data_IF_464253459581
#
_entry.id   IF_464253459581
#
_cell.length_a   1.000
_cell.length_b   1.000
_cell.length_c   1.000
_cell.angle_alpha   90.00
_cell.angle_beta   90.00
_cell.angle_gamma   90.00
#
_symmetry.space_group_name_H-M   'P 1'
#
loop_
_entity.id
_entity.type
_entity.pdbx_description
1 polymer ?
#
# COMPACT_ATOMS: atom_id res chain seq x y z
N UNK A 1 -25.00 -31.70 7.71
CA UNK A 1 -23.41 -30.75 7.41
C UNK A 1 -23.88 -29.99 6.42
N UNK A 2 -23.56 -28.46 6.74
CA UNK A 2 -23.31 -27.15 5.60
C UNK A 2 -22.82 -27.63 4.28
N UNK A 3 -23.46 -27.51 3.14
CA UNK A 3 -22.91 -27.37 2.06
C UNK A 3 -21.61 -26.50 2.01
N UNK A 4 -20.67 -26.55 0.60
CA UNK A 4 -19.75 -25.34 0.61
C UNK A 4 -20.06 -23.96 0.23
N UNK A 5 -21.39 -24.04 -0.24
CA UNK A 5 -21.74 -22.53 -0.93
C UNK A 5 -21.89 -21.89 0.45
N UNK A 6 -22.88 -22.70 1.66
CA UNK A 6 -23.64 -22.12 2.62
C UNK A 6 -22.49 -21.67 3.34
N UNK A 7 -21.43 -22.68 3.60
CA UNK A 7 -19.85 -21.75 4.51
C UNK A 7 -19.76 -20.99 3.99
N UNK A 8 -19.34 -20.91 2.53
CA UNK A 8 -18.73 -19.41 1.80
C UNK A 8 -19.85 -18.19 2.06
N UNK A 9 -21.15 -18.71 2.38
CA UNK A 9 -21.98 -17.31 1.97
C UNK A 9 -22.22 -17.11 4.01
N UNK A 10 -21.79 -18.03 4.51
CA UNK A 10 -21.75 -17.28 6.05
C UNK A 10 -20.34 -16.61 6.23
N UNK A 11 -19.34 -16.79 5.72
CA UNK A 11 -18.36 -16.32 5.80
C UNK A 11 -18.31 -15.02 5.29
N UNK A 12 -18.67 -14.73 4.11
CA UNK A 12 -18.83 -13.84 3.34
C UNK A 12 -20.01 -12.60 3.99
N UNK A 13 -21.22 -13.14 4.45
CA UNK A 13 -21.86 -12.49 5.63
C UNK A 13 -21.62 -11.83 6.72
N UNK A 14 -20.66 -12.99 7.31
CA UNK A 14 -20.04 -12.43 9.11
C UNK A 14 -19.24 -11.57 8.35
N UNK A 15 -17.91 -11.61 7.75
CA UNK A 15 -17.17 -10.44 7.04
C UNK A 15 -17.75 -9.13 6.49
N UNK A 16 -18.96 -9.15 6.27
CA UNK A 16 -19.84 -7.86 5.80
C UNK A 16 -20.47 -7.08 7.14
N UNK A 17 -20.81 -8.15 7.29
CA UNK A 17 -21.83 -7.73 8.78
C UNK A 17 -20.76 -7.12 9.80
N UNK A 18 -19.49 -7.43 9.97
CA UNK A 18 -18.61 -6.51 11.05
C UNK A 18 -17.76 -5.62 10.06
N UNK A 19 -17.84 -5.70 8.97
CA UNK A 19 -17.01 -4.46 8.66
C UNK A 19 -18.52 -3.31 8.58
N UNK A 20 -20.06 -3.68 8.31
CA UNK A 20 -20.39 -2.63 8.72
C UNK A 20 -20.48 -1.88 10.04
N UNK A 21 -20.55 -3.18 10.90
CA UNK A 21 -20.27 -2.96 12.67
C UNK A 21 -19.39 -1.68 12.64
N UNK A 22 -17.78 -2.23 12.07
CA UNK A 22 -17.28 -1.43 11.94
C UNK A 22 -17.09 0.16 11.68
N UNK A 23 -17.43 0.60 10.95
CA UNK A 23 -17.93 1.87 9.60
C UNK A 23 -18.93 2.38 10.33
N UNK A 24 -20.43 1.87 10.37
CA UNK A 24 -21.13 2.77 10.71
C UNK A 24 -21.96 2.48 12.02
N UNK A 25 -21.57 1.48 12.87
CA UNK A 25 -21.55 1.38 14.46
C UNK A 25 -21.78 2.36 15.16
N UNK A 26 -21.04 3.26 14.60
CA UNK A 26 -20.93 4.82 15.78
C UNK A 26 -21.88 6.02 14.79
N UNK A 27 -22.58 5.61 13.82
CA UNK A 27 -23.75 6.97 13.64
C UNK A 27 -24.67 7.09 14.62
N UNK A 28 -25.41 8.12 14.61
CA UNK A 28 -26.53 8.77 15.59
C UNK A 28 -27.49 7.70 15.42
N UNK A 29 -27.87 7.35 14.34
CA UNK A 29 -29.22 6.50 13.49
C UNK A 29 -28.79 5.19 14.27
N UNK A 30 -27.62 4.78 14.46
CA UNK A 30 -27.31 3.27 15.08
C UNK A 30 -27.25 3.26 16.57
N UNK A 31 -27.17 4.84 17.56
CA UNK A 31 -26.48 4.89 18.63
C UNK A 31 -27.21 3.64 19.76
N UNK A 32 -28.60 3.71 19.71
CA UNK A 32 -29.69 2.77 20.62
C UNK A 32 -29.53 1.23 19.79
N UNK A 33 -29.00 1.04 18.97
CA UNK A 33 -29.18 -0.29 18.55
C UNK A 33 -28.21 -1.51 19.19
N UNK A 34 -28.10 -2.45 18.78
CA UNK A 34 -26.92 -4.10 19.34
C UNK A 34 -25.88 -3.05 18.21
N UNK A 35 -26.31 -2.93 17.05
CA UNK A 35 -24.80 -2.63 16.10
C UNK A 35 -24.10 -1.78 16.67
N UNK A 36 -24.18 -0.35 17.88
CA UNK A 36 -23.75 0.14 18.32
C UNK A 36 -23.16 -0.04 19.63
N UNK A 37 -23.86 -1.04 20.22
CA UNK A 37 -23.44 -1.74 21.46
C UNK A 37 -21.84 -2.54 21.12
N UNK A 38 -21.96 -2.82 19.86
CA UNK A 38 -21.01 -4.41 19.46
C UNK A 38 -20.23 -3.28 19.17
N UNK A 39 -20.24 -2.49 18.13
CA UNK A 39 -19.38 -1.75 17.96
C UNK A 39 -18.28 -1.14 19.11
N UNK A 40 -18.88 -0.57 20.17
CA UNK A 40 -18.24 0.10 21.50
C UNK A 40 -17.74 -1.32 22.14
N UNK A 41 -18.16 -2.20 21.86
CA UNK A 41 -17.13 -3.49 23.27
C UNK A 41 -16.11 -3.87 22.26
N UNK A 42 -16.10 -3.74 20.61
CA UNK A 42 -14.68 -3.63 19.61
C UNK A 42 -14.05 -3.21 19.54
N UNK A 43 -14.23 -1.83 19.29
CA UNK A 43 -13.34 -0.85 19.33
C UNK A 43 -13.36 0.54 19.96
N UNK A 44 -14.16 0.27 21.18
CA UNK A 44 -14.16 0.94 22.47
C UNK A 44 -13.29 0.37 23.34
N UNK A 45 -13.69 -0.45 24.38
CA UNK A 45 -14.10 -1.41 25.55
C UNK A 45 -12.89 -2.56 25.12
N UNK A 46 -12.76 -2.91 24.38
CA UNK A 46 -11.85 -3.97 24.11
C UNK A 46 -10.15 -3.43 24.40
N UNK A 47 -9.92 -2.26 23.46
CA UNK A 47 -8.57 -1.65 23.37
C UNK A 47 -8.59 -0.77 24.40
N UNK A 48 -9.35 -0.79 25.16
CA UNK A 48 -9.10 0.06 26.67
C UNK A 48 -8.90 -1.07 27.86
N UNK A 49 -9.40 -2.14 27.51
CA UNK A 49 -9.23 -3.16 28.49
C UNK A 49 -7.68 -4.19 28.24
N UNK A 50 -7.26 -4.14 26.94
CA UNK A 50 -5.84 -4.48 26.48
C UNK A 50 -5.01 -3.41 27.10
N UNK A 51 -5.31 -1.91 26.85
CA UNK A 51 -4.09 -1.00 27.69
C UNK A 51 -4.27 -0.97 28.82
N UNK A 52 -5.51 -0.98 29.84
CA UNK A 52 -5.37 -1.02 31.09
C UNK A 52 -4.77 -2.34 31.82
N UNK A 53 -4.92 -3.64 31.14
CA UNK A 53 -4.02 -4.89 31.25
C UNK A 53 -2.45 -4.47 31.18
N UNK A 54 -1.71 -4.31 30.13
CA UNK A 54 -1.15 -3.70 29.78
C UNK A 54 0.38 -2.71 30.75
N UNK A 55 -0.89 -1.38 31.16
CA UNK A 55 0.01 -0.81 31.90
C UNK A 55 0.16 -1.51 33.39
N UNK A 56 -1.24 -2.40 33.67
CA UNK A 56 -1.00 -2.97 34.93
C UNK A 56 -0.18 -4.25 34.79
N UNK A 57 0.31 -4.73 34.03
CA UNK A 57 1.28 -6.08 34.09
C UNK A 57 2.55 -5.76 33.38
N UNK A 58 2.51 -4.83 32.80
CA UNK A 58 3.91 -4.36 32.40
C UNK A 58 4.59 -3.03 31.99
N UNK A 59 3.62 -2.00 32.98
CA UNK A 59 3.78 -0.74 32.99
C UNK A 59 3.70 0.38 31.94
N UNK A 60 3.13 -0.57 30.45
CA UNK A 60 2.35 0.18 29.41
C UNK A 60 3.60 -0.35 28.18
N UNK A 61 4.96 -1.07 28.41
CA UNK A 61 5.98 -1.23 27.70
C UNK A 61 5.30 -2.22 26.15
N UNK A 62 4.78 -3.12 26.24
CA UNK A 62 4.37 -3.73 25.60
C UNK A 62 3.22 -3.04 24.59
N UNK A 63 2.31 -2.55 24.53
CA UNK A 63 1.96 -1.01 23.54
C UNK A 63 2.62 -0.18 23.00
N UNK A 64 3.62 0.40 24.23
CA UNK A 64 4.51 1.70 23.58
C UNK A 64 5.63 0.84 22.47
N UNK A 65 6.31 -0.64 22.32
CA UNK A 65 6.56 -0.83 21.73
C UNK A 65 6.21 -1.68 20.75
N UNK A 66 4.85 -2.08 20.23
CA UNK A 66 3.95 -2.44 19.90
C UNK A 66 3.94 -0.77 18.29
N UNK A 67 3.48 0.09 19.05
CA UNK A 67 3.10 1.32 18.92
C UNK A 67 4.55 2.09 18.28
N UNK A 68 5.61 1.73 18.49
CA UNK A 68 6.62 2.00 18.42
C UNK A 68 7.47 1.47 16.74
N UNK A 69 6.86 0.38 17.27
CA UNK A 69 7.26 -0.53 15.94
C UNK A 69 5.92 -0.58 15.03
N UNK A 70 4.96 -0.05 15.03
CA UNK A 70 3.49 0.02 13.96
C UNK A 70 3.94 1.27 13.15
N UNK A 71 4.83 2.02 13.66
CA UNK A 71 5.14 3.66 13.19
C UNK A 71 6.47 3.96 12.39
N UNK A 72 7.66 2.83 13.12
CA UNK A 72 8.58 2.63 12.41
C UNK A 72 8.13 2.02 10.89
N UNK A 73 6.94 0.72 10.99
CA UNK A 73 6.45 -0.11 10.05
C UNK A 73 5.60 0.75 8.95
N UNK A 74 5.06 1.69 9.20
CA UNK A 74 4.10 3.03 8.63
C UNK A 74 4.37 3.98 8.06
N UNK A 75 5.38 4.91 8.65
CA UNK A 75 5.89 6.11 8.96
C UNK A 75 7.32 6.24 8.54
N UNK A 76 8.08 4.78 8.54
CA UNK A 76 9.60 4.81 7.92
C UNK A 76 10.01 4.36 6.66
N UNK A 77 10.95 4.46 6.37
CA UNK A 77 11.50 3.78 5.27
C UNK A 77 12.08 2.79 5.47
N UNK A 78 11.66 1.32 4.80
CA UNK A 78 12.69 0.01 5.65
C UNK A 78 11.79 -0.92 4.28
N UNK A 79 13.30 -1.86 4.06
CA UNK A 79 12.91 -2.58 3.02
C UNK A 79 11.74 -4.04 3.32
N UNK A 80 11.76 -4.08 4.98
CA UNK A 80 10.57 -5.20 4.98
C UNK A 80 9.93 -5.24 4.23
N UNK A 81 8.66 -4.55 3.51
CA UNK A 81 7.66 -4.86 2.55
C UNK A 81 7.75 -5.27 1.59
N UNK A 82 8.59 -4.32 1.10
CA UNK A 82 9.54 -4.70 -0.30
C UNK A 82 9.99 -6.10 -0.41
N UNK A 83 10.63 -6.69 0.80
CA UNK A 83 11.02 -7.97 0.79
C UNK A 83 9.61 -9.13 0.57
N UNK A 84 8.91 -8.43 1.62
CA UNK A 84 7.91 -9.55 2.11
C UNK A 84 6.89 -9.67 0.62
N UNK A 85 6.84 -8.23 -0.11
CA UNK A 85 5.84 -8.48 -1.75
C UNK A 85 7.08 -9.75 -2.44
N UNK A 86 8.06 -8.95 -2.30
CA UNK A 86 9.38 -10.40 -3.64
C UNK A 86 8.93 -11.59 -3.01
N UNK A 87 8.80 -11.93 -1.25
CA UNK A 87 9.03 -13.51 -1.29
C UNK A 87 7.28 -13.61 -1.75
N UNK A 88 6.07 -13.08 -1.34
CA UNK A 88 4.88 -13.53 -1.85
C UNK A 88 4.99 -13.68 -3.52
N UNK A 89 5.72 -12.88 -4.18
CA UNK A 89 5.54 -13.10 -5.98
C UNK A 89 6.45 -14.55 -6.06
N UNK A 90 7.58 -14.61 -5.32
CA UNK A 90 8.28 -15.73 -5.74
C UNK A 90 7.83 -16.97 -4.71
N UNK A 91 7.08 -16.76 -4.19
CA UNK A 91 6.34 -18.08 -3.50
C UNK A 91 5.30 -18.81 -4.20
N UNK A 92 4.59 -17.53 -4.78
CA UNK A 92 3.37 -18.14 -5.42
C UNK A 92 3.94 -18.70 -6.51
N UNK A 93 4.82 -18.77 -7.62
CA UNK A 93 5.29 -18.75 -8.79
C UNK A 93 6.19 -20.39 -7.97
N UNK A 94 7.05 -20.64 -7.42
CA UNK A 94 7.58 -21.96 -7.03
C UNK A 94 6.19 -22.77 -6.60
N UNK A 95 5.44 -22.24 -6.18
CA UNK A 95 4.06 -23.27 -6.19
C UNK A 95 3.35 -23.31 -7.24
N UNK A 96 2.57 -22.61 -7.70
CA UNK A 96 2.34 -22.69 -8.98
C UNK A 96 2.92 -23.14 -10.49
N UNK A 97 4.33 -22.55 -10.98
CA UNK A 97 4.55 -22.80 -12.10
C UNK A 97 4.74 -24.61 -12.27
N UNK A 98 5.51 -25.41 -11.33
CA UNK A 98 5.65 -26.61 -11.51
C UNK A 98 4.10 -27.47 -12.04
N UNK A 99 3.15 -27.03 -11.17
CA UNK A 99 1.66 -27.32 -11.64
C UNK A 99 1.34 -27.09 -13.04
N UNK A 100 1.53 -25.98 -13.34
CA UNK A 100 1.30 -25.58 -14.35
C UNK A 100 1.74 -25.98 -15.69
N UNK A 101 3.20 -25.95 -15.62
CA UNK A 101 4.28 -26.69 -16.45
C UNK A 101 3.80 -27.35 -17.89
N UNK A 102 3.62 -28.95 -17.25
CA UNK A 102 3.35 -29.77 -18.00
C UNK A 102 2.22 -29.68 -19.05
N UNK A 103 1.33 -29.22 -18.33
CA UNK A 103 -0.11 -28.38 -19.19
C UNK A 103 0.32 -27.46 -20.00
N UNK A 104 1.11 -26.76 -20.02
CA UNK A 104 1.64 -25.86 -21.28
C UNK A 104 1.97 -26.03 -22.29
N UNK A 105 1.93 -25.51 -23.54
CA UNK A 105 2.71 -25.59 -24.81
C UNK A 105 3.69 -25.05 -25.03
N UNK A 106 4.55 -25.15 -25.61
CA UNK A 106 5.89 -24.66 -26.10
C UNK A 106 5.70 -22.95 -25.67
N UNK A 107 4.72 -22.53 -26.73
CA UNK A 107 4.80 -21.24 -27.04
C UNK A 107 4.49 -20.30 -25.59
N UNK A 108 2.93 -20.97 -24.93
CA UNK A 108 3.05 -20.53 -23.41
C UNK A 108 3.91 -20.17 -22.14
N UNK A 109 4.99 -21.71 -22.45
CA UNK A 109 6.23 -21.85 -21.48
C UNK A 109 6.67 -20.42 -21.78
N UNK A 110 7.35 -20.23 -23.20
CA UNK A 110 8.11 -19.22 -23.39
C UNK A 110 6.95 -17.67 -22.86
N UNK A 111 5.96 -17.40 -23.39
CA UNK A 111 4.84 -16.39 -22.71
C UNK A 111 4.93 -16.32 -21.23
N UNK A 112 5.01 -17.84 -19.84
CA UNK A 112 5.13 -17.71 -19.02
C UNK A 112 6.37 -17.28 -18.25
N UNK A 113 7.32 -17.73 -18.49
CA UNK A 113 8.75 -17.15 -18.59
C UNK A 113 8.65 -15.45 -18.62
N UNK A 114 8.38 -14.68 -19.61
CA UNK A 114 8.26 -13.66 -19.50
C UNK A 114 7.21 -12.92 -18.83
N UNK A 115 6.26 -12.81 -18.72
CA UNK A 115 4.94 -13.08 -17.74
C UNK A 115 5.38 -12.89 -16.46
N UNK A 116 6.33 -13.72 -15.79
CA UNK A 116 7.14 -14.23 -14.63
C UNK A 116 7.64 -12.96 -14.60
N UNK A 117 9.31 -13.04 -15.26
CA UNK A 117 10.01 -12.22 -15.41
C UNK A 117 9.97 -10.51 -15.10
N UNK A 118 9.35 -10.33 -15.80
CA UNK A 118 8.41 -8.68 -16.16
C UNK A 118 8.32 -7.69 -14.53
N UNK A 119 7.25 -8.65 -13.95
CA UNK A 119 6.81 -7.91 -12.48
C UNK A 119 8.44 -7.83 -11.43
N UNK A 120 9.24 -8.16 -12.04
CA UNK A 120 10.54 -8.47 -11.21
C UNK A 120 11.59 -7.40 -11.56
N UNK A 121 11.64 -7.29 -12.97
CA UNK A 121 12.69 -6.17 -13.36
C UNK A 121 11.66 -4.61 -12.82
N UNK A 122 10.29 -4.14 -13.06
CA UNK A 122 9.61 -3.41 -13.32
C UNK A 122 9.31 -2.91 -11.87
N UNK A 123 9.17 -3.65 -10.86
CA UNK A 123 9.94 -3.83 -9.47
C UNK A 123 10.85 -3.39 -9.18
N UNK A 124 11.94 -3.75 -9.48
CA UNK A 124 13.28 -2.84 -9.77
C UNK A 124 13.54 -1.66 -9.93
N UNK A 125 13.17 -1.62 -11.31
CA UNK A 125 13.33 -0.40 -11.94
C UNK A 125 12.21 0.94 -11.59
N UNK A 126 11.23 0.37 -10.56
CA UNK A 126 9.94 1.27 -9.78
C UNK A 126 10.82 1.61 -8.56
N UNK A 127 11.64 0.95 -7.63
CA UNK A 127 12.37 1.30 -6.77
C UNK A 127 13.75 1.83 -6.42
N UNK A 128 14.15 1.50 -7.94
CA UNK A 128 15.58 2.16 -7.85
C UNK A 128 15.58 3.86 -8.61
N UNK A 129 15.02 3.87 -9.58
CA UNK A 129 14.63 5.03 -10.13
C UNK A 129 14.34 6.22 -9.43
N UNK A 130 15.26 7.46 -9.72
CA UNK A 130 14.68 8.35 -8.97
C UNK A 130 13.15 8.94 -9.28
N UNK A 131 12.44 9.15 -8.47
CA UNK A 131 11.38 9.45 -8.42
C UNK A 131 10.94 11.21 -9.29
N UNK A 132 12.07 11.68 -8.69
CA UNK A 132 11.73 13.22 -9.26
C UNK A 132 11.91 13.99 -7.96
N UNK A 133 12.74 13.87 -7.21
CA UNK A 133 13.57 14.97 -6.05
C UNK A 133 13.82 16.06 -6.46
N UNK A 134 13.22 17.03 -5.74
CA UNK A 134 13.53 18.44 -5.87
C UNK A 134 14.48 19.12 -5.63
N UNK A 135 15.36 18.96 -5.97
CA UNK A 135 17.01 19.26 -5.41
C UNK A 135 17.02 21.11 -5.90
N UNK A 136 18.53 21.63 -5.23
CA UNK A 136 18.72 22.68 -5.93
C UNK A 136 19.14 22.71 -7.35
N UNK A 137 19.29 22.06 -7.92
CA UNK A 137 19.74 21.67 -9.50
C UNK A 137 18.59 21.52 -10.25
N UNK A 138 17.64 20.39 -9.64
CA UNK A 138 16.52 20.13 -10.38
C UNK A 138 15.43 21.31 -10.11
N UNK A 139 15.17 22.11 -9.29
CA UNK A 139 14.16 22.97 -8.37
C UNK A 139 13.78 23.64 -9.95
N UNK A 140 14.44 24.50 -10.76
CA UNK A 140 14.16 25.30 -12.24
C UNK A 140 13.81 24.78 -12.89
N UNK A 141 13.92 23.33 -13.46
CA UNK A 141 13.60 22.63 -14.19
C UNK A 141 12.31 22.08 -13.73
N UNK A 142 11.91 21.60 -12.66
CA UNK A 142 10.37 21.51 -12.31
C UNK A 142 9.49 22.57 -12.10
N UNK A 143 9.53 23.60 -11.60
CA UNK A 143 9.20 24.92 -11.55
C UNK A 143 8.99 25.09 -13.09
N UNK A 144 9.47 24.72 -14.11
CA UNK A 144 8.94 24.90 -15.57
C UNK A 144 8.32 23.89 -16.37
N UNK A 145 8.33 22.69 -15.88
CA UNK A 145 7.71 21.43 -16.95
C UNK A 145 6.40 21.74 -16.80
N UNK A 146 5.46 22.32 -15.70
CA UNK A 146 4.22 21.99 -15.74
C UNK A 146 3.63 23.42 -15.28
N UNK A 147 2.09 23.84 -15.71
CA UNK A 147 1.70 24.83 -15.68
C UNK A 147 1.22 24.59 -14.06
N UNK A 148 0.96 25.78 -13.22
CA UNK A 148 -0.27 26.05 -12.32
C UNK A 148 -1.45 25.88 -12.95
N UNK A 149 -2.23 25.15 -12.01
CA UNK A 149 -3.60 24.84 -12.34
C UNK A 149 -4.88 25.53 -11.69
N UNK A 150 -4.42 26.38 -10.67
CA UNK A 150 -5.05 27.13 -10.26
C UNK A 150 -6.36 26.73 -9.56
N UNK A 151 -6.39 25.82 -9.02
CA UNK A 151 -7.33 24.21 -8.68
C UNK A 151 -6.81 23.92 -7.33
N UNK A 152 -6.10 23.06 -7.85
CA UNK A 152 -5.22 22.57 -6.68
C UNK A 152 -3.71 22.92 -6.21
N UNK A 153 -2.86 23.59 -7.33
CA UNK A 153 -1.66 23.67 -7.34
C UNK A 153 -1.86 25.38 -7.65
N UNK A 154 -1.52 25.40 -6.92
CA UNK A 154 -0.83 28.23 -7.23
C UNK A 154 0.66 28.26 -6.98
N UNK A 155 0.96 29.26 -7.88
CA UNK A 155 2.15 29.86 -7.26
C UNK A 155 2.11 30.43 -5.85
N UNK A 156 3.61 31.13 -5.70
CA UNK A 156 4.06 31.06 -4.18
C UNK A 156 4.35 30.02 -2.78
N UNK A 157 3.30 29.11 -3.05
CA UNK A 157 3.45 27.88 -2.16
C UNK A 157 5.04 27.46 -1.83
N UNK A 158 5.70 27.58 -0.47
CA UNK A 158 6.40 26.93 0.07
C UNK A 158 6.41 25.76 0.33
N UNK A 159 7.36 24.88 0.29
CA UNK A 159 7.41 23.74 1.67
C UNK A 159 8.15 24.72 2.93
N UNK A 160 7.24 23.96 3.89
CA UNK A 160 7.87 24.51 5.24
C UNK A 160 8.90 23.19 5.62
N UNK A 161 9.06 22.45 5.39
CA UNK A 161 9.76 21.25 5.99
C UNK A 161 11.25 21.61 5.07
N UNK A 162 11.15 21.57 3.66
CA UNK A 162 12.51 22.00 2.59
C UNK A 162 13.02 23.56 2.51
N UNK A 163 11.79 24.11 3.02
CA UNK A 163 12.35 25.36 2.68
C UNK A 163 12.25 26.10 0.92
N UNK A 164 11.77 25.43 -0.17
CA UNK A 164 11.58 25.14 -1.20
C UNK A 164 10.15 26.36 -1.56
N UNK A 165 10.27 26.82 -2.74
CA UNK A 165 9.32 27.11 -3.67
C UNK A 165 8.58 25.84 -4.40
N UNK A 166 7.23 25.62 -4.13
CA UNK A 166 6.60 24.16 -4.29
C UNK A 166 6.71 23.99 -5.88
N UNK A 167 7.31 23.77 -7.10
CA UNK A 167 7.07 23.12 -8.23
C UNK A 167 5.36 22.90 -8.46
N UNK A 168 4.75 23.15 -9.67
CA UNK A 168 3.33 22.57 -9.69
C UNK A 168 3.00 21.40 -9.31
N UNK A 169 2.52 20.72 -8.81
CA UNK A 169 1.90 18.86 -8.60
C UNK A 169 3.25 18.46 -7.28
N UNK A 170 4.05 19.22 -7.15
CA UNK A 170 4.81 19.19 -6.09
C UNK A 170 4.32 18.31 -4.85
N UNK A 171 4.30 17.79 -3.81
CA UNK A 171 4.55 17.51 -2.52
C UNK A 171 5.87 17.20 -1.34
N UNK A 172 5.87 17.11 -0.63
CA UNK A 172 6.92 17.46 0.76
C UNK A 172 6.45 15.28 0.94
N UNK A 173 7.25 14.71 0.79
CA UNK A 173 7.04 13.29 1.29
C UNK A 173 7.81 13.08 2.40
N UNK A 174 6.72 12.71 3.86
CA UNK A 174 7.12 12.34 5.34
C UNK A 174 7.96 11.69 5.74
N UNK A 175 7.64 10.58 4.65
CA UNK A 175 8.86 9.62 4.66
C UNK A 175 10.19 9.51 3.87
N UNK A 176 10.42 9.59 2.84
CA UNK A 176 11.22 10.00 2.07
C UNK A 176 11.89 11.59 2.61
N UNK A 177 11.24 12.18 3.38
CA UNK A 177 11.82 13.65 3.95
C UNK A 177 12.34 14.49 2.88
N UNK A 178 11.73 14.51 1.26
CA UNK A 178 11.96 15.56 0.60
C UNK A 178 10.99 16.19 -0.68
N UNK A 179 11.14 16.84 -0.95
CA UNK A 179 9.99 17.20 -1.98
C UNK A 179 10.15 16.34 -2.82
N UNK A 180 9.05 15.95 -4.07
CA UNK A 180 8.96 14.88 -5.09
C UNK A 180 8.32 15.63 -6.46
N UNK A 181 8.72 15.94 -6.98
CA UNK A 181 8.27 16.24 -8.20
C UNK A 181 6.89 15.57 -8.99
N UNK A 182 5.81 16.26 -9.27
CA UNK A 182 4.34 15.11 -9.37
C UNK A 182 4.16 13.94 -8.66
N UNK A 183 4.20 14.17 -7.36
CA UNK A 183 4.15 13.34 -6.42
C UNK A 183 2.68 12.46 -6.33
N UNK A 184 2.54 11.29 -6.69
CA UNK A 184 1.67 10.81 -6.92
C UNK A 184 1.60 10.15 -4.80
N UNK A 185 2.04 9.35 -4.79
CA UNK A 185 1.98 9.04 -3.47
C UNK A 185 3.51 8.25 -2.98
N UNK A 186 3.22 7.70 -1.78
CA UNK A 186 4.60 6.52 -1.24
C UNK A 186 4.17 5.36 -1.25
N UNK A 187 4.58 4.63 -1.88
CA UNK A 187 4.75 3.41 -2.35
C UNK A 187 5.32 2.35 -1.70
N UNK A 188 4.75 1.86 0.07
CA UNK A 188 5.54 0.91 0.66
C UNK A 188 5.91 -0.56 0.12
N UNK A 189 5.31 -0.98 -1.33
CA UNK A 189 5.61 -2.38 -2.01
C UNK A 189 6.99 -1.98 -2.94
N UNK A 190 7.54 -0.33 -3.34
CA UNK A 190 8.48 -0.31 -3.83
C UNK A 190 9.88 0.24 -3.05
N UNK A 191 9.13 0.65 -1.60
CA UNK A 191 10.01 1.54 -0.41
C UNK A 191 10.40 2.73 -1.12
N UNK A 192 9.93 3.59 -1.78
CA UNK A 192 9.98 4.66 -2.69
C UNK A 192 8.19 5.66 -2.96
N UNK A 193 8.89 6.35 -3.39
CA UNK A 193 8.10 7.94 -4.16
C UNK A 193 7.65 7.31 -5.47
N UNK A 194 6.44 7.38 -5.83
CA UNK A 194 5.93 7.39 -7.12
C UNK A 194 5.61 8.77 -7.37
N UNK A 195 6.14 9.47 -8.38
CA UNK A 195 6.53 10.65 -8.95
C UNK A 195 6.61 10.77 -10.22
N UNK A 196 7.71 12.06 -10.78
CA UNK A 196 7.81 12.21 -12.26
C UNK A 196 8.63 11.37 -12.95
N UNK A 197 9.84 10.99 -12.21
CA UNK A 197 10.76 10.11 -12.67
C UNK A 197 10.40 8.64 -12.74
N UNK A 198 9.68 8.25 -12.14
CA UNK A 198 9.33 6.65 -11.99
C UNK A 198 7.87 5.87 -12.17
N UNK A 199 6.90 6.68 -11.89
CA UNK A 199 5.26 6.85 -12.84
C UNK A 199 5.04 6.01 -14.05
N UNK A 200 6.26 5.66 -14.58
CA UNK A 200 5.55 4.92 -15.63
C UNK A 200 6.30 3.20 -15.81
N UNK A 201 7.52 3.36 -15.13
CA UNK A 201 8.08 2.01 -14.21
C UNK A 201 6.50 1.33 -13.77
N UNK A 202 5.99 1.86 -12.26
CA UNK A 202 5.28 1.79 -11.54
C UNK A 202 4.06 1.25 -11.98
N UNK A 203 3.65 1.93 -13.02
CA UNK A 203 2.66 1.29 -13.95
C UNK A 203 2.62 0.18 -15.11
N UNK A 204 3.90 -0.13 -15.29
CA UNK A 204 4.56 -1.31 -15.82
C UNK A 204 4.35 -2.06 -14.73
N UNK A 205 5.08 -1.86 -13.60
CA UNK A 205 4.89 -2.79 -12.29
C UNK A 205 3.87 -3.66 -12.19
N UNK A 206 2.57 -2.67 -12.12
CA UNK A 206 1.04 -3.02 -12.07
C UNK A 206 0.25 -4.00 -13.16
N UNK A 207 0.73 -2.96 -14.41
CA UNK A 207 0.46 -4.07 -15.73
C UNK A 207 0.99 -5.76 -15.96
N UNK A 208 2.03 -5.74 -15.47
CA UNK A 208 2.66 -6.92 -15.89
C UNK A 208 2.53 -7.48 -14.70
N UNK A 209 2.38 -7.31 -13.56
CA UNK A 209 1.59 -8.27 -12.65
C UNK A 209 -0.07 -8.53 -12.58
N UNK A 210 -1.02 -7.62 -13.01
CA UNK A 210 -2.08 -7.77 -13.23
C UNK A 210 -2.02 -9.08 -14.61
N UNK A 211 -0.96 -9.15 -15.12
CA UNK A 211 -0.92 -9.59 -16.74
C UNK A 211 -0.86 -11.12 -15.59
N UNK A 212 0.48 -11.18 -15.01
CA UNK A 212 0.89 -12.43 -14.29
C UNK A 212 -0.49 -13.33 -13.65
N UNK A 213 -1.25 -12.32 -13.45
CA UNK A 213 -1.98 -12.64 -11.85
C UNK A 213 -3.47 -13.38 -12.74
N UNK A 214 -3.86 -12.43 -13.89
CA UNK A 214 -4.90 -13.49 -14.77
C UNK A 214 -4.38 -14.30 -15.49
N UNK A 215 -3.35 -14.80 -16.01
CA UNK A 215 -2.22 -15.75 -16.29
C UNK A 215 -2.85 -17.22 -15.69
N UNK A 216 -2.43 -16.81 -14.36
CA UNK A 216 -2.84 -17.61 -13.29
C UNK A 216 -4.19 -18.08 -12.84
N UNK A 217 -5.16 -17.22 -13.23
CA UNK A 217 -6.43 -17.05 -13.26
C UNK A 217 -7.05 -18.02 -14.05
N UNK A 218 -6.72 -18.14 -15.54
CA UNK A 218 -7.30 -19.24 -16.53
C UNK A 218 -6.11 -20.16 -17.01
N UNK A 219 -5.58 -20.71 -16.26
CA UNK A 219 -5.16 -22.01 -15.97
C UNK A 219 -5.77 -22.86 -15.32
#
# INVERSE_FOLDING_TARGET
>A
MMGTVAKIATVVLAISFMTFVAFFGRLPALRNTPIAWLHRAIWVHLPNSVLALDRKFTGGRCTESLVRFGRFMMHDRHPTVMIFFFLLLALSEAVALPRAWPQLTTAQRAGMLVAVALPYVFLYLSASADPGYVTAETHRRHMSTYPYDFTLFHPGQTCRTCGLLKPPRSKHCSICKRCIARMDHHCIFINGCVGAGNVHWFLLLLLTTAILTLWGGTL
#
